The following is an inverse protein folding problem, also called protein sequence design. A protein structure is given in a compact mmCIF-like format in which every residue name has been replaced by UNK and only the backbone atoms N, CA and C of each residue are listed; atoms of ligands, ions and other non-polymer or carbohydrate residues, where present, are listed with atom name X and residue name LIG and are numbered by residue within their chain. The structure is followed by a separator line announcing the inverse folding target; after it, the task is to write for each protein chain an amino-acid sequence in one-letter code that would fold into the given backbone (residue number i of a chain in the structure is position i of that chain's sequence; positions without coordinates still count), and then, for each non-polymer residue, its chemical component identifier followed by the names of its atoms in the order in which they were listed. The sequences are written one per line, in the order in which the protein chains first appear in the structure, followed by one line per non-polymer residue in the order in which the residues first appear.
data_IF_405250153504
#
_entry.id   IF_405250153504
#
_cell.length_a   1.000
_cell.length_b   1.000
_cell.length_c   1.000
_cell.angle_alpha   90.00
_cell.angle_beta   90.00
_cell.angle_gamma   90.00
#
_symmetry.space_group_name_H-M   'P 1'
#
loop_
_entity.id
_entity.type
_entity.pdbx_description
1 polymer ?
#
# COMPACT_ATOMS: atom_id res chain seq x y z
N UNK A 1 -24.12 -8.97 -13.47
CA UNK A 1 -23.39 -8.81 -11.88
C UNK A 1 -22.85 -10.21 -11.80
N UNK A 2 -21.05 -10.11 -11.39
CA UNK A 2 -20.70 -11.68 -11.44
C UNK A 2 -20.49 -11.66 -9.52
N UNK A 3 -21.17 -12.40 -8.86
CA UNK A 3 -20.94 -12.42 -7.56
C UNK A 3 -19.79 -12.76 -6.92
N UNK A 4 -19.00 -12.69 -6.37
CA UNK A 4 -17.82 -12.84 -5.20
C UNK A 4 -17.68 -14.27 -4.86
N UNK A 5 -17.61 -15.58 -4.76
CA UNK A 5 -17.94 -16.45 -4.56
C UNK A 5 -16.77 -16.91 -3.30
N UNK A 6 -17.11 -16.36 -1.95
CA UNK A 6 -16.03 -16.38 -0.71
C UNK A 6 -16.90 -17.95 -0.47
N UNK A 7 -16.49 -19.37 -0.11
CA UNK A 7 -16.53 -20.27 0.51
C UNK A 7 -15.68 -20.33 1.46
N UNK A 8 -15.99 -20.39 3.66
CA UNK A 8 -15.04 -20.45 3.95
C UNK A 8 -15.95 -21.74 5.20
N UNK A 9 -15.11 -22.41 5.77
CA UNK A 9 -15.80 -23.78 6.42
C UNK A 9 -16.70 -23.09 7.71
N UNK A 10 -15.69 -22.01 8.44
CA UNK A 10 -16.39 -21.61 9.77
C UNK A 10 -16.29 -20.19 9.46
N UNK A 11 -17.29 -19.24 10.85
CA UNK A 11 -17.39 -17.73 10.67
C UNK A 11 -16.34 -17.10 10.73
N UNK A 12 -15.35 -17.96 11.31
CA UNK A 12 -14.28 -16.99 11.93
C UNK A 12 -12.91 -17.46 10.14
N UNK A 13 -13.28 -18.65 9.99
CA UNK A 13 -12.34 -18.46 8.71
C UNK A 13 -12.97 -17.48 7.51
N UNK A 14 -14.34 -17.04 7.76
CA UNK A 14 -14.77 -16.32 6.68
C UNK A 14 -14.10 -15.07 7.24
N UNK A 15 -13.99 -14.42 8.34
CA UNK A 15 -13.45 -13.26 9.35
C UNK A 15 -12.04 -13.37 8.68
N UNK A 16 -11.45 -14.26 8.99
CA UNK A 16 -9.56 -14.30 8.62
C UNK A 16 -9.76 -13.69 7.37
N UNK A 17 -10.63 -14.61 6.17
CA UNK A 17 -10.34 -14.46 4.79
C UNK A 17 -10.72 -13.00 4.30
N UNK A 18 -11.40 -12.60 4.86
CA UNK A 18 -11.71 -10.99 4.50
C UNK A 18 -10.91 -9.95 4.66
N UNK A 19 -10.26 -10.42 5.76
CA UNK A 19 -9.00 -9.41 6.89
C UNK A 19 -7.66 -10.02 5.44
N UNK A 20 -7.53 -10.93 5.24
CA UNK A 20 -6.29 -11.24 4.50
C UNK A 20 -6.52 -10.81 2.85
N UNK A 21 -8.01 -10.74 3.04
CA UNK A 21 -8.15 -10.28 1.29
C UNK A 21 -7.89 -8.60 1.27
N UNK A 22 -8.45 -7.93 2.42
CA UNK A 22 -7.83 -6.86 2.34
C UNK A 22 -6.69 -6.32 2.91
N UNK A 23 -5.97 -7.17 3.34
CA UNK A 23 -4.38 -7.03 3.59
C UNK A 23 -3.52 -7.58 2.33
N UNK A 24 -3.91 -8.28 1.03
CA UNK A 24 -3.64 -8.90 -0.01
C UNK A 24 -3.82 -7.28 -0.57
N UNK A 25 -4.97 -6.56 -0.63
CA UNK A 25 -5.00 -5.14 -1.59
C UNK A 25 -4.26 -4.32 -1.19
N UNK A 26 -3.27 -4.32 0.14
CA UNK A 26 -3.05 -3.25 0.84
C UNK A 26 -1.52 -3.22 0.77
N UNK A 27 -1.31 -4.44 0.90
CA UNK A 27 0.47 -4.96 0.93
C UNK A 27 1.41 -4.96 0.04
N UNK A 28 1.94 -4.02 -0.21
CA UNK A 28 2.97 -4.15 -1.18
C UNK A 28 4.29 -4.19 -1.00
N UNK A 29 5.00 -4.90 -1.14
CA UNK A 29 4.64 -6.07 -2.53
C UNK A 29 3.54 -6.87 -1.64
N UNK A 30 3.43 -7.46 -2.36
CA UNK A 30 1.95 -8.30 -2.34
C UNK A 30 2.65 -10.03 -1.74
N UNK A 31 2.54 -10.25 -0.19
CA UNK A 31 3.24 -11.63 0.39
C UNK A 31 2.28 -12.30 0.03
N UNK A 32 3.20 -13.71 -0.86
CA UNK A 32 3.42 -15.18 -0.96
C UNK A 32 2.35 -15.97 -0.08
N UNK A 33 2.89 -15.39 1.40
CA UNK A 33 2.36 -16.45 2.45
C UNK A 33 0.79 -15.73 2.58
N UNK A 34 0.59 -14.44 2.73
CA UNK A 34 -0.97 -14.13 2.77
C UNK A 34 -1.73 -15.04 1.76
N UNK A 35 -1.04 -14.93 0.63
CA UNK A 35 -1.78 -15.68 -0.58
C UNK A 35 -2.27 -17.26 -0.52
N UNK A 36 -1.09 -17.94 -0.15
CA UNK A 36 -0.87 -19.19 0.51
C UNK A 36 -2.07 -19.36 1.45
N UNK A 37 -2.30 -18.47 2.45
CA UNK A 37 -3.29 -19.32 3.16
C UNK A 37 -4.60 -18.52 3.37
N UNK A 38 -5.09 -17.10 2.25
CA UNK A 38 -5.97 -17.47 1.39
C UNK A 38 -6.61 -18.36 0.69
N UNK A 39 -5.60 -19.27 0.25
CA UNK A 39 -6.09 -20.80 -0.70
C UNK A 39 -6.48 -21.45 -0.35
N UNK A 40 -5.90 -21.61 1.18
CA UNK A 40 -6.61 -22.76 2.10
C UNK A 40 -7.53 -22.58 2.67
N UNK A 41 -7.90 -21.44 2.93
CA UNK A 41 -9.39 -20.69 3.94
C UNK A 41 -10.59 -20.83 2.75
N UNK A 42 -10.35 -20.23 1.33
CA UNK A 42 -11.33 -20.77 0.28
C UNK A 42 -11.29 -22.36 -0.24
N UNK A 43 -10.37 -22.92 0.14
CA UNK A 43 -10.37 -24.23 -0.42
C UNK A 43 -10.09 -24.87 -1.73
N UNK A 44 -9.27 -23.61 -2.15
CA UNK A 44 -8.45 -23.68 -3.58
C UNK A 44 -7.25 -24.47 -3.16
N UNK A 45 -7.13 -25.57 -3.72
CA UNK A 45 -6.07 -26.47 -3.57
C UNK A 45 -4.68 -25.86 -4.12
N UNK A 46 -4.39 -24.85 -4.66
CA UNK A 46 -2.83 -24.51 -4.62
C UNK A 46 -3.41 -22.62 -4.86
N UNK A 47 -2.59 -21.70 -4.21
CA UNK A 47 -2.07 -20.32 -4.54
C UNK A 47 -2.20 -19.86 -5.62
N UNK A 48 -1.80 -20.64 -6.63
CA UNK A 48 -1.58 -20.40 -8.50
C UNK A 48 -3.06 -20.26 -8.74
N UNK A 49 -3.71 -21.23 -8.09
CA UNK A 49 -5.05 -21.29 -9.09
C UNK A 49 -5.72 -20.17 -10.11
N UNK A 50 -6.68 -19.93 -11.17
CA UNK A 50 -7.26 -18.87 -11.36
C UNK A 50 -8.60 -18.52 -11.20
N UNK A 51 -8.78 -19.12 -10.20
CA UNK A 51 -10.27 -18.72 -9.21
C UNK A 51 -9.77 -18.02 -8.46
N UNK A 52 -8.79 -18.45 -7.35
CA UNK A 52 -8.12 -17.69 -6.67
C UNK A 52 -7.68 -16.26 -7.27
N UNK A 53 -7.02 -16.23 -8.48
CA UNK A 53 -6.75 -14.51 -8.98
C UNK A 53 -8.10 -13.77 -9.44
N UNK A 54 -9.11 -14.48 -9.93
CA UNK A 54 -10.56 -14.16 -10.09
C UNK A 54 -10.97 -13.46 -9.06
N UNK A 55 -11.21 -14.32 -8.10
CA UNK A 55 -11.65 -13.80 -6.58
C UNK A 55 -11.20 -12.66 -5.94
N UNK A 56 -9.39 -12.34 -5.92
CA UNK A 56 -8.72 -11.60 -5.43
C UNK A 56 -9.36 -10.46 -6.13
N UNK A 57 -8.89 -10.51 -7.44
CA UNK A 57 -9.02 -9.20 -8.70
C UNK A 57 -10.56 -8.53 -8.54
N UNK A 58 -11.63 -9.83 -8.35
CA UNK A 58 -12.97 -9.01 -8.51
C UNK A 58 -13.18 -8.03 -6.92
N UNK A 59 -12.68 -9.13 -6.24
CA UNK A 59 -12.79 -8.37 -4.58
C UNK A 59 -11.70 -7.06 -4.49
N UNK A 60 -11.01 -6.57 -5.17
CA UNK A 60 -10.17 -5.75 -5.55
C UNK A 60 -11.01 -4.76 -5.92
N UNK A 61 -11.86 -4.75 -7.27
CA UNK A 61 -12.12 -3.69 -7.49
C UNK A 61 -13.39 -3.33 -6.89
N UNK A 62 -14.23 -4.12 -6.41
CA UNK A 62 -15.16 -4.07 -5.53
C UNK A 62 -15.15 -3.06 -4.63
N UNK A 63 -14.32 -3.65 -3.99
CA UNK A 63 -14.37 -3.01 -2.17
C UNK A 63 -13.19 -1.31 -2.77
N UNK A 64 -12.38 -1.28 -4.00
CA UNK A 64 -11.96 0.28 -4.36
C UNK A 64 -13.05 0.99 -4.72
N UNK A 65 -13.86 0.64 -5.76
CA UNK A 65 -15.16 1.33 -5.78
C UNK A 65 -16.17 1.71 -5.30
N UNK A 66 -16.24 0.74 -3.81
CA UNK A 66 -17.34 1.21 -2.35
C UNK A 66 -16.58 2.11 -1.95
N UNK A 67 -15.00 2.38 -1.96
CA UNK A 67 -14.48 3.44 -1.32
C UNK A 67 -13.37 4.53 -1.31
N UNK A 68 -14.23 4.70 -2.88
CA UNK A 68 -14.26 5.82 -3.48
C UNK A 68 -15.70 6.58 -3.79
N UNK A 69 -16.79 6.24 -3.61
CA UNK A 69 -18.22 6.29 -3.64
C UNK A 69 -18.64 6.00 -4.92
N UNK A 70 -18.01 5.45 -5.98
CA UNK A 70 -19.01 4.82 -7.29
C UNK A 70 -19.79 3.62 -6.77
N UNK A 71 -19.85 3.44 -5.73
CA UNK A 71 -20.84 2.51 -4.98
C UNK A 71 -21.22 2.28 -3.55
N UNK A 72 -22.54 1.89 -3.50
CA UNK A 72 -23.11 2.31 -2.04
C UNK A 72 -22.98 0.62 -1.23
N UNK A 73 -23.51 1.39 -0.17
CA UNK A 73 -23.31 -0.26 0.54
C UNK A 73 -24.09 -1.29 -0.03
N UNK A 74 -25.72 -1.17 -0.72
CA UNK A 74 -26.54 -2.05 -0.90
C UNK A 74 -25.96 -2.69 -1.95
N UNK A 75 -24.99 -2.21 -2.77
CA UNK A 75 -24.46 -2.61 -4.37
C UNK A 75 -23.48 -3.71 -3.35
N UNK A 76 -22.68 -3.00 -2.57
CA UNK A 76 -21.63 -3.93 -2.01
C UNK A 76 -22.31 -5.24 -1.34
N UNK A 77 -23.33 -5.08 -0.76
CA UNK A 77 -24.37 -6.31 -0.53
C UNK A 77 -24.90 -6.95 -1.53
N UNK A 78 -24.78 -6.75 -2.73
CA UNK A 78 -25.55 -7.56 -3.94
C UNK A 78 -24.85 -8.55 -4.07
N UNK A 79 -23.30 -8.18 -4.76
CA UNK A 79 -22.71 -8.85 -4.78
C UNK A 79 -21.93 -10.11 -4.18
N UNK A 80 -22.55 -10.03 -2.61
CA UNK A 80 -21.70 -10.84 -1.58
C UNK A 80 -23.24 -11.73 -1.34
N UNK A 81 -24.63 -11.62 -2.18
CA UNK A 81 -26.33 -12.31 -1.82
C UNK A 81 -25.62 -13.75 -1.84
N UNK A 82 -25.15 -14.25 -1.99
CA UNK A 82 -24.53 -15.55 -1.80
C UNK A 82 -24.49 -15.94 -0.52
N UNK A 83 -23.94 -15.20 0.19
CA UNK A 83 -23.72 -14.89 2.06
C UNK A 83 -24.76 -14.82 2.50
N UNK A 84 -25.06 -15.46 4.08
CA UNK A 84 -25.95 -14.73 4.80
C UNK A 84 -25.44 -13.47 5.20
N UNK A 85 -27.12 -12.46 5.70
CA UNK A 85 -27.30 -11.69 5.72
C UNK A 85 -25.94 -11.11 6.73
N UNK A 86 -25.51 -12.07 7.44
CA UNK A 86 -24.80 -11.59 8.86
C UNK A 86 -23.15 -12.06 8.23
N UNK A 87 -22.71 -12.61 7.40
CA UNK A 87 -21.65 -12.51 6.81
C UNK A 87 -21.61 -11.17 6.02
N UNK A 88 -23.03 -10.76 5.83
CA UNK A 88 -22.32 -9.50 4.44
C UNK A 88 -22.36 -8.28 5.53
N UNK A 89 -23.48 -8.47 6.40
CA UNK A 89 -22.94 -7.11 7.26
C UNK A 89 -21.64 -7.34 7.70
N UNK A 90 -21.05 -8.06 8.40
CA UNK A 90 -19.58 -8.40 8.43
C UNK A 90 -18.69 -8.35 7.56
N UNK A 91 -18.60 -8.63 6.30
CA UNK A 91 -17.82 -8.05 5.58
C UNK A 91 -17.85 -6.42 5.12
N UNK A 92 -19.24 -6.24 5.14
CA UNK A 92 -19.10 -4.70 5.15
C UNK A 92 -18.26 -3.98 6.16
N UNK A 93 -18.43 -4.41 7.56
CA UNK A 93 -18.16 -3.52 8.56
C UNK A 93 -16.58 -3.77 8.64
N UNK A 94 -15.81 -4.77 8.36
CA UNK A 94 -14.28 -5.30 8.23
C UNK A 94 -14.03 -4.07 6.84
N UNK A 95 -14.75 -3.95 5.90
CA UNK A 95 -14.03 -2.84 4.90
C UNK A 95 -14.25 -1.71 5.29
N UNK A 96 -15.48 -1.18 6.10
CA UNK A 96 -15.52 0.12 7.04
C UNK A 96 -14.15 0.49 7.88
N UNK A 97 -14.25 -0.79 8.66
CA UNK A 97 -12.55 -0.35 9.49
C UNK A 97 -11.32 -0.26 9.13
N UNK A 98 -11.29 -1.19 8.10
CA UNK A 98 -10.50 -0.83 7.07
C UNK A 98 -9.73 -0.11 6.11
N UNK A 99 -11.02 1.15 5.80
CA UNK A 99 -10.99 1.97 4.97
C UNK A 99 -9.65 2.99 4.46
N UNK A 100 -9.22 3.29 6.20
CA UNK A 100 -8.35 4.21 6.19
C UNK A 100 -6.99 3.90 5.73
N UNK A 101 -6.64 2.66 5.41
CA UNK A 101 -5.30 1.68 5.35
C UNK A 101 -5.49 1.91 3.38
N UNK A 102 -6.78 1.51 3.18
CA UNK A 102 -7.11 1.51 1.58
C UNK A 102 -7.09 2.55 1.39
N UNK A 103 -7.77 3.57 1.59
CA UNK A 103 -7.83 5.17 0.97
C UNK A 103 -6.38 5.20 1.44
N UNK A 104 -5.86 5.38 1.88
CA UNK A 104 -4.07 5.62 1.86
C UNK A 104 -2.84 4.55 0.53
N UNK A 105 -3.82 3.36 0.70
CA UNK A 105 -2.83 2.73 -0.37
C UNK A 105 -3.50 3.72 -1.80
N UNK A 106 -4.64 3.73 -1.94
CA UNK A 106 -5.19 3.92 -3.29
C UNK A 106 -4.50 5.75 -3.49
N UNK A 107 -4.28 6.60 -2.55
CA UNK A 107 -3.75 7.43 -2.66
C UNK A 107 -2.20 7.11 -3.24
N UNK A 108 -1.43 6.80 -2.43
CA UNK A 108 0.03 5.98 -2.93
C UNK A 108 -0.34 5.92 -4.43
N UNK A 109 -0.84 5.23 -4.73
CA UNK A 109 -1.34 4.66 -5.75
C UNK A 109 -1.20 5.72 -7.00
N UNK A 110 -2.25 6.38 -6.94
CA UNK A 110 -2.27 7.73 -7.82
C UNK A 110 -0.96 8.30 -7.65
N UNK A 111 -0.44 8.76 -7.08
CA UNK A 111 0.96 9.41 -6.78
C UNK A 111 1.96 8.95 -7.14
N UNK A 112 1.88 7.21 -7.53
CA UNK A 112 3.17 6.41 -8.10
C UNK A 112 2.13 6.50 -9.72
N UNK A 113 2.84 7.57 -10.15
CA UNK A 113 2.46 7.73 -11.53
C UNK A 113 3.46 6.97 -12.57
N UNK A 114 3.32 6.51 -13.58
CA UNK A 114 4.09 5.95 -14.74
C UNK A 114 4.39 7.01 -15.47
N UNK A 115 5.80 6.94 -15.49
CA UNK A 115 6.67 7.79 -16.31
C UNK A 115 6.98 8.95 -15.05
N UNK A 116 6.67 9.44 -14.38
CA UNK A 116 6.85 10.28 -13.12
C UNK A 116 7.58 10.29 -12.02
N UNK A 117 7.67 11.36 -10.80
CA UNK A 117 8.75 10.68 -9.60
C UNK A 117 8.24 10.29 -8.85
N UNK A 118 9.24 9.49 -8.16
CA UNK A 118 8.89 8.17 -7.41
C UNK A 118 8.39 8.61 -5.93
N UNK A 119 7.22 7.79 -5.50
CA UNK A 119 7.03 8.00 -4.16
C UNK A 119 7.65 8.09 -3.20
N UNK A 120 8.46 9.35 -2.28
CA UNK A 120 9.14 9.20 -0.82
C UNK A 120 8.01 8.20 0.01
N UNK A 121 8.78 7.20 -0.17
CA UNK A 121 7.59 6.41 1.73
C UNK A 121 8.50 6.43 3.01
N UNK A 122 9.77 6.87 2.85
CA UNK A 122 10.56 7.18 4.17
C UNK A 122 11.81 8.02 3.80
N UNK A 123 12.51 8.40 4.72
CA UNK A 123 13.72 9.12 4.20
C UNK A 123 14.34 9.05 5.94
N UNK A 124 15.47 8.68 5.37
CA UNK A 124 17.37 8.49 6.73
C UNK A 124 17.96 9.63 6.23
N UNK A 125 18.73 10.36 7.26
CA UNK A 125 19.48 10.96 7.13
C UNK A 125 21.08 11.04 8.14
N UNK A 126 22.19 11.70 7.50
CA UNK A 126 23.36 11.75 8.28
C UNK A 126 24.22 12.88 7.79
N UNK A 127 24.86 13.29 9.17
CA UNK A 127 25.82 14.74 9.50
C UNK A 127 27.16 14.28 9.01
N UNK A 128 27.88 14.15 8.03
CA UNK A 128 29.05 13.91 8.07
C UNK A 128 30.08 15.30 8.28
N UNK A 129 31.43 15.28 8.72
CA UNK A 129 32.38 16.27 9.32
C UNK A 129 33.16 15.68 8.34
N UNK A 130 33.78 16.45 7.32
CA UNK A 130 34.45 16.28 6.82
C UNK A 130 35.69 17.02 7.15
N UNK A 131 36.81 16.38 7.13
CA UNK A 131 38.28 17.03 8.32
C UNK A 131 39.80 17.01 7.34
N UNK A 132 39.19 17.16 6.08
CA UNK A 132 40.02 17.29 5.18
C UNK A 132 39.99 17.33 3.84
N UNK A 133 39.86 18.90 3.01
CA UNK A 133 40.13 19.13 1.96
C UNK A 133 41.87 19.41 1.37
N UNK A 134 42.36 19.25 -0.05
CA UNK A 134 43.11 19.40 -0.32
C UNK A 134 43.73 20.83 -1.05
N UNK A 135 42.73 21.86 -0.31
CA UNK A 135 42.30 23.24 -0.62
C UNK A 135 42.65 23.79 1.06
N UNK A 136 42.31 23.85 2.06
CA UNK A 136 43.18 24.39 3.09
C UNK A 136 42.98 23.49 4.36
N UNK A 137 43.71 23.13 4.89
CA UNK A 137 43.60 22.38 6.34
C UNK A 137 42.97 22.67 7.10
N UNK A 138 42.02 23.97 7.36
CA UNK A 138 41.32 24.62 8.30
C UNK A 138 39.59 24.55 7.41
N UNK A 139 39.49 24.13 6.46
CA UNK A 139 37.94 24.10 6.08
C UNK A 139 37.30 22.78 6.22
N UNK A 140 36.96 22.70 7.68
CA UNK A 140 35.50 21.75 8.39
C UNK A 140 34.36 21.61 7.71
N UNK A 141 33.85 21.17 6.49
CA UNK A 141 32.54 21.52 5.71
C UNK A 141 31.83 20.12 6.93
N UNK A 142 30.74 20.77 7.05
CA UNK A 142 29.65 20.07 7.85
C UNK A 142 28.74 19.41 6.26
N UNK A 143 28.43 18.00 6.29
CA UNK A 143 27.88 17.50 5.02
C UNK A 143 26.61 17.17 5.46
N UNK A 144 25.00 17.15 4.83
CA UNK A 144 24.23 16.16 4.74
C UNK A 144 23.74 15.70 3.89
N UNK A 145 23.80 14.12 4.34
CA UNK A 145 23.71 12.94 3.27
C UNK A 145 22.26 12.70 3.73
N UNK A 146 21.54 12.82 2.97
CA UNK A 146 19.45 12.17 2.48
C UNK A 146 20.49 11.22 1.89
N UNK A 147 19.14 9.39 2.04
CA UNK A 147 18.60 9.09 1.64
C UNK A 147 17.02 9.16 1.56
N UNK A 148 16.21 9.14 0.38
CA UNK A 148 15.32 8.79 0.17
C UNK A 148 14.72 7.04 0.27
N UNK A 149 14.48 6.05 0.70
CA UNK A 149 13.55 5.86 0.46
C UNK A 149 11.90 5.72 -0.59
N UNK A 150 12.50 5.46 -1.62
CA UNK A 150 10.94 5.68 -2.79
C UNK A 150 10.47 4.43 -3.31
N UNK A 151 9.36 4.54 -3.81
CA UNK A 151 8.93 3.79 -4.75
C UNK A 151 8.31 4.07 -5.63
N UNK A 152 8.54 3.09 -7.18
CA UNK A 152 8.14 3.34 -8.71
C UNK A 152 6.67 2.76 -8.71
N UNK A 153 6.55 3.26 -9.83
CA UNK A 153 5.06 2.62 -10.69
C UNK A 153 5.09 1.03 -10.46
N UNK A 154 6.25 0.56 -10.80
CA UNK A 154 5.96 -0.94 -10.43
C UNK A 154 6.33 -1.67 -9.13
N UNK A 155 5.54 -0.64 -8.35
CA UNK A 155 6.07 -1.03 -6.83
C UNK A 155 7.34 -1.76 -6.41
N UNK A 156 8.55 -1.19 -7.12
CA UNK A 156 10.08 -1.46 -6.73
C UNK A 156 10.67 -0.57 -5.76
N UNK A 157 10.83 -0.73 -5.13
CA UNK A 157 11.87 0.06 -3.91
C UNK A 157 13.16 0.88 -4.89
N UNK A 158 13.88 1.69 -4.52
CA UNK A 158 14.63 2.62 -5.13
C UNK A 158 14.98 3.46 -4.05
N UNK A 159 16.45 3.69 -3.38
CA UNK A 159 17.27 4.82 -2.47
C UNK A 159 17.65 6.04 -3.58
N UNK A 160 17.00 7.35 -3.46
CA UNK A 160 17.72 8.58 -3.95
C UNK A 160 18.42 8.82 -2.89
N UNK A 161 19.71 8.83 -2.52
CA UNK A 161 20.75 9.74 -2.02
C UNK A 161 21.35 10.74 -2.66
N UNK A 162 21.42 11.81 -1.41
CA UNK A 162 22.43 12.98 -2.24
C UNK A 162 22.76 13.68 -0.87
N UNK A 163 23.66 14.67 -1.04
CA UNK A 163 24.69 15.26 0.05
C UNK A 163 23.90 16.97 -0.44
N UNK A 164 24.13 17.45 0.83
CA UNK A 164 23.58 19.14 0.86
C UNK A 164 24.53 19.62 1.49
N UNK A 165 24.60 21.06 1.26
CA UNK A 165 25.59 21.41 2.73
C UNK A 165 23.73 22.39 3.45
N UNK A 166 24.34 22.90 4.25
CA UNK A 166 23.30 23.74 4.79
C UNK A 166 22.03 24.68 4.70
N UNK A 167 22.92 25.81 3.70
CA UNK A 167 22.10 26.43 2.74
C UNK A 167 21.23 25.50 1.87
N UNK A 168 21.51 24.75 1.07
CA UNK A 168 20.97 23.65 0.68
C UNK A 168 19.48 23.03 1.32
N UNK A 169 20.30 22.79 2.53
CA UNK A 169 19.28 22.11 3.79
C UNK A 169 18.00 23.20 3.93
N UNK A 170 18.80 24.75 4.03
CA UNK A 170 17.28 25.58 4.54
C UNK A 170 16.46 25.69 3.00
N UNK A 171 16.75 25.65 1.78
CA UNK A 171 16.63 26.19 0.99
C UNK A 171 15.22 24.99 0.50
N UNK A 172 15.84 23.53 0.91
CA UNK A 172 14.84 22.71 1.09
C UNK A 172 13.61 23.03 1.95
N UNK A 173 13.73 23.07 3.14
CA UNK A 173 12.53 23.07 4.37
C UNK A 173 11.61 24.58 3.69
N UNK A 174 12.56 25.38 2.95
CA UNK A 174 11.83 26.76 3.18
C UNK A 174 10.51 26.50 1.83
N UNK A 175 10.81 25.59 0.67
CA UNK A 175 10.53 25.14 0.04
C UNK A 175 9.09 23.92 0.45
N UNK A 176 9.20 23.55 1.26
CA UNK A 176 8.25 22.59 1.60
C UNK A 176 7.25 23.22 2.46
N UNK A 177 7.78 23.43 3.68
CA UNK A 177 6.89 24.54 4.47
C UNK A 177 6.30 25.40 3.21
N UNK A 178 6.38 25.89 1.97
CA UNK A 178 5.48 26.85 1.25
C UNK A 178 4.42 25.68 0.66
N UNK A 179 4.51 24.38 0.37
CA UNK A 179 3.56 23.61 0.21
C UNK A 179 2.65 23.14 0.79
N UNK A 180 3.03 23.32 2.49
CA UNK A 180 2.08 22.69 3.35
C UNK A 180 1.20 23.88 3.65
#
# INVERSE_FOLDING_TARGET
MHDIIIKTASESDFTEAIFLLIDYMVEVPRSQRSRDRLATLLGHGSSASDELKHTLKQFDNLVRKYCIGELDEGCLRSHLSHLSPSRQDRAVEIVNLRRPEIARRLIDEVNRREGGVPLVESFDWNVSWIMGSSSLASLRKQLCTVAFDCRDADAKTQTISFEMDKKQVEEVIRQLEAVV
#
